data_IF_152332824359
#
_entry.id   IF_152332824359
#
_cell.length_a   1.000
_cell.length_b   1.000
_cell.length_c   1.000
_cell.angle_alpha   90.00
_cell.angle_beta   90.00
_cell.angle_gamma   90.00
#
_symmetry.space_group_name_H-M   'P 1'
#
loop_
_entity.id
_entity.type
_entity.pdbx_description
1 polymer ?
#
# COMPACT_ATOMS: atom_id res chain seq x y z
N UNK A 1 -1.34 -20.55 -14.88
CA UNK A 1 -0.72 -20.43 -14.93
C UNK A 1 0.14 -21.74 -15.70
N UNK A 2 0.02 -23.27 -15.47
CA UNK A 2 0.26 -24.20 -15.89
C UNK A 2 -0.26 -24.59 -17.32
N UNK A 3 -1.69 -23.95 -17.90
CA UNK A 3 -2.52 -23.64 -18.73
C UNK A 3 -2.10 -22.90 -19.43
N UNK A 4 -0.93 -21.65 -19.40
CA UNK A 4 -0.37 -20.96 -20.08
C UNK A 4 -1.01 -19.58 -20.56
N UNK A 5 -2.75 -20.07 -19.71
CA UNK A 5 -3.46 -18.74 -20.03
C UNK A 5 -2.77 -17.22 -18.92
N UNK A 6 -2.46 -17.44 -17.94
CA UNK A 6 -2.13 -16.58 -16.72
C UNK A 6 -0.65 -16.90 -16.37
N UNK A 7 -0.05 -15.48 -16.28
CA UNK A 7 1.57 -15.47 -16.25
C UNK A 7 1.73 -15.70 -14.63
N UNK A 8 1.02 -15.07 -14.02
CA UNK A 8 0.50 -15.40 -12.14
C UNK A 8 -0.44 -14.62 -11.87
N UNK A 9 -0.46 -15.26 -9.97
CA UNK A 9 -1.66 -15.58 -9.11
C UNK A 9 -1.61 -14.94 -7.91
N UNK A 10 -2.35 -14.19 -7.45
CA UNK A 10 -2.46 -13.12 -6.73
C UNK A 10 -3.30 -13.54 -5.71
N UNK A 11 -3.62 -12.81 -4.36
CA UNK A 11 -4.37 -13.18 -3.68
C UNK A 11 -5.36 -11.82 -3.23
N UNK A 12 -6.32 -11.79 -2.36
CA UNK A 12 -6.72 -10.78 -1.98
C UNK A 12 -7.57 -10.70 -0.32
N UNK A 13 -7.81 -9.64 0.52
CA UNK A 13 -8.10 -9.68 1.54
C UNK A 13 -7.20 -10.95 2.74
N UNK A 14 -6.41 -10.98 2.51
CA UNK A 14 -5.78 -12.24 3.50
C UNK A 14 -5.36 -11.19 4.55
N UNK A 15 -5.77 -11.24 6.02
CA UNK A 15 -5.10 -10.85 7.12
C UNK A 15 -4.36 -10.81 7.67
N UNK A 16 -4.52 -12.43 8.19
CA UNK A 16 -4.47 -13.45 9.03
C UNK A 16 -3.26 -14.63 8.73
N UNK A 17 -1.73 -14.29 8.69
CA UNK A 17 -0.69 -15.38 8.49
C UNK A 17 -1.03 -16.97 8.09
N UNK A 18 -1.96 -17.01 9.45
CA UNK A 18 -2.41 -18.43 9.05
C UNK A 18 -3.02 -18.98 8.41
N UNK A 19 -4.18 -18.02 7.62
CA UNK A 19 -5.24 -18.14 6.57
C UNK A 19 -4.33 -18.05 5.10
N UNK A 20 -3.81 -17.20 5.44
CA UNK A 20 -2.25 -17.03 4.09
C UNK A 20 -1.98 -18.26 3.37
N UNK A 21 -0.67 -19.26 4.78
CA UNK A 21 -0.53 -20.03 4.90
C UNK A 21 -1.12 -21.75 4.49
N UNK A 22 -2.56 -21.46 4.68
CA UNK A 22 -3.54 -22.58 4.29
C UNK A 22 -3.29 -22.78 3.49
N UNK A 23 -3.98 -21.65 2.36
CA UNK A 23 -3.95 -21.62 1.18
C UNK A 23 -2.76 -21.96 0.38
N UNK A 24 -2.36 -21.00 0.79
CA UNK A 24 0.00 -20.78 -0.16
C UNK A 24 0.24 -22.30 0.02
N UNK A 25 -0.29 -23.53 0.91
CA UNK A 25 0.36 -24.70 1.63
C UNK A 25 -0.37 -25.91 1.07
N UNK A 26 -1.61 -25.73 0.21
CA UNK A 26 -2.49 -26.27 -0.73
C UNK A 26 -2.16 -26.05 -2.34
N UNK A 27 -1.23 -24.84 -2.06
CA UNK A 27 -0.98 -24.69 -3.71
C UNK A 27 0.89 -25.12 -4.36
N UNK A 28 0.56 -25.52 -5.48
CA UNK A 28 1.95 -26.12 -6.22
C UNK A 28 2.44 -24.55 -6.53
N UNK A 29 1.79 -23.31 -7.13
CA UNK A 29 2.13 -22.51 -7.46
C UNK A 29 1.87 -21.44 -5.99
N UNK A 30 2.58 -20.24 -6.02
CA UNK A 30 2.83 -19.27 -5.01
C UNK A 30 2.38 -17.88 -5.31
N UNK A 31 1.36 -17.41 -4.75
CA UNK A 31 0.85 -16.07 -5.14
C UNK A 31 1.94 -14.92 -5.54
N UNK A 32 2.24 -14.11 -6.33
CA UNK A 32 3.08 -13.16 -6.63
C UNK A 32 2.81 -11.59 -6.05
N UNK A 33 1.36 -11.98 -5.51
CA UNK A 33 0.63 -10.83 -4.66
C UNK A 33 0.02 -11.14 -4.10
N UNK A 34 0.04 -10.31 -2.98
CA UNK A 34 -1.28 -10.42 -1.82
C UNK A 34 -1.70 -8.68 -1.89
N UNK A 35 -3.10 -8.82 -2.47
CA UNK A 35 -3.84 -7.22 -1.95
C UNK A 35 -4.64 -6.98 -1.35
N UNK A 36 -4.26 -6.41 -0.15
CA UNK A 36 -4.68 -5.85 0.90
C UNK A 36 -5.06 -4.11 1.32
N UNK A 37 -6.14 -3.75 1.75
CA UNK A 37 -5.94 -2.38 2.94
C UNK A 37 -4.52 -2.32 3.40
N UNK A 38 -4.07 -1.05 2.72
CA UNK A 38 -2.63 -0.45 3.06
C UNK A 38 -2.88 0.46 3.12
N UNK A 39 -2.17 1.74 4.19
CA UNK A 39 -2.17 3.18 4.21
C UNK A 39 -1.45 3.65 5.51
N UNK A 40 -1.27 4.57 6.02
CA UNK A 40 -0.43 4.87 7.06
C UNK A 40 -1.75 4.31 8.39
N UNK A 41 -2.46 4.12 8.40
CA UNK A 41 -3.46 4.19 9.65
C UNK A 41 -3.46 2.68 9.60
N UNK A 42 -3.15 1.98 9.18
CA UNK A 42 -2.95 0.30 8.90
C UNK A 42 -2.17 0.09 7.76
N UNK A 43 -0.57 -0.26 8.21
CA UNK A 43 0.60 -0.64 7.20
C UNK A 43 0.59 -1.64 7.12
N UNK A 44 -0.12 -3.10 8.03
CA UNK A 44 0.04 -4.47 7.90
C UNK A 44 1.43 -4.91 7.64
N UNK A 45 2.49 -4.22 8.39
CA UNK A 45 3.62 -4.90 8.32
C UNK A 45 3.88 -6.32 9.09
N UNK A 46 3.08 -6.59 9.93
CA UNK A 46 3.17 -8.40 10.18
C UNK A 46 3.30 -9.06 8.72
N UNK A 47 1.87 -9.00 8.26
CA UNK A 47 1.67 -9.74 7.10
C UNK A 47 2.41 -9.22 6.04
N UNK A 48 2.92 -8.68 5.84
CA UNK A 48 3.97 -7.78 4.59
C UNK A 48 5.32 -8.76 4.96
N UNK A 49 5.84 -8.73 6.46
CA UNK A 49 6.85 -9.70 6.51
C UNK A 49 6.90 -10.67 6.11
N UNK A 50 5.68 -11.50 6.61
CA UNK A 50 4.96 -13.06 6.63
C UNK A 50 5.29 -13.25 4.77
N UNK A 51 4.59 -12.61 4.31
CA UNK A 51 4.13 -13.14 2.70
C UNK A 51 5.87 -12.70 1.89
N UNK A 52 6.57 -11.77 2.53
CA UNK A 52 7.96 -11.52 2.04
C UNK A 52 8.73 -12.93 1.86
N UNK A 53 8.61 -14.07 2.68
CA UNK A 53 9.35 -15.20 2.78
C UNK A 53 8.58 -16.49 1.79
N UNK A 54 7.86 -16.00 1.02
CA UNK A 54 6.83 -16.78 -0.57
C UNK A 54 7.27 -15.87 -1.27
N UNK A 55 7.76 -14.79 -1.42
CA UNK A 55 8.46 -14.10 -2.62
C UNK A 55 7.34 -13.22 -2.69
N UNK A 56 6.27 -13.19 -2.52
CA UNK A 56 5.14 -12.44 -2.12
C UNK A 56 5.20 -10.88 -1.96
N UNK A 57 4.37 -10.15 -2.98
CA UNK A 57 4.72 -8.38 -2.95
C UNK A 57 3.18 -8.30 -1.96
N UNK A 58 3.21 -7.20 -1.27
CA UNK A 58 1.89 -6.27 -0.94
C UNK A 58 1.88 -5.41 -1.79
N UNK A 59 0.24 -5.71 -2.25
CA UNK A 59 -0.27 -4.76 -3.53
C UNK A 59 -1.35 -3.83 -2.41
N UNK A 60 -1.20 -2.46 -2.13
CA UNK A 60 -2.28 -1.81 -1.66
C UNK A 60 -3.60 -1.11 -2.25
N UNK A 61 -4.22 -1.99 -1.87
CA UNK A 61 -5.63 -1.24 -2.00
C UNK A 61 -5.95 0.07 -1.01
N UNK A 62 -6.75 1.50 -1.52
CA UNK A 62 -6.82 1.95 -0.83
C UNK A 62 -5.65 2.79 -0.29
N UNK A 63 -4.27 3.08 -1.19
CA UNK A 63 -3.71 3.64 -0.67
C UNK A 63 -3.26 4.95 0.08
N UNK A 64 -4.62 6.10 -0.69
CA UNK A 64 -5.05 6.94 0.00
C UNK A 64 -5.77 7.28 0.96
N UNK A 65 -6.04 6.44 1.75
CA UNK A 65 -7.01 6.10 2.90
C UNK A 65 -8.30 5.62 2.76
N UNK A 66 -8.73 5.44 1.61
CA UNK A 66 -10.30 4.93 1.02
C UNK A 66 -11.38 6.00 1.00
N UNK A 67 -12.59 5.47 0.78
CA UNK A 67 -13.87 6.85 0.56
C UNK A 67 -13.87 6.56 2.13
N UNK A 68 -14.38 7.99 2.47
CA UNK A 68 -14.67 8.66 3.63
C UNK A 68 -13.39 9.43 4.21
N UNK A 69 -12.78 8.69 3.97
CA UNK A 69 -11.30 8.98 5.50
C UNK A 69 -9.54 9.27 4.51
N UNK A 70 -9.86 9.57 2.97
CA UNK A 70 -8.72 10.40 2.44
C UNK A 70 -8.39 11.95 3.19
N UNK A 71 -9.57 12.65 3.10
CA UNK A 71 -8.95 13.86 3.60
C UNK A 71 -8.79 14.01 5.20
N UNK A 72 -8.81 12.73 5.90
CA UNK A 72 -8.06 12.55 7.11
C UNK A 72 -6.70 12.38 7.14
N UNK A 73 -6.03 11.33 6.13
CA UNK A 73 -4.78 11.17 6.28
C UNK A 73 -4.03 12.10 5.38
N UNK A 74 -5.26 13.27 4.00
CA UNK A 74 -4.39 14.46 3.46
C UNK A 74 -4.40 15.69 4.11
N UNK A 75 -5.09 15.81 5.65
CA UNK A 75 -5.02 16.98 6.37
C UNK A 75 -4.15 16.26 7.78
N UNK A 76 -3.36 15.58 7.67
CA UNK A 76 -2.78 14.85 8.82
C UNK A 76 -1.13 16.01 8.73
N UNK A 77 -1.42 16.69 9.99
CA UNK A 77 -0.35 17.21 9.97
C UNK A 77 1.34 16.98 9.58
N UNK A 78 1.38 15.46 10.08
CA UNK A 78 3.10 15.23 9.23
C UNK A 78 2.84 14.69 8.07
N UNK A 79 1.94 13.98 7.34
CA UNK A 79 1.97 14.48 5.92
C UNK A 79 1.48 15.54 5.39
N UNK A 80 1.10 16.62 5.87
CA UNK A 80 0.98 18.04 5.07
C UNK A 80 2.57 18.83 5.03
N UNK A 81 3.10 18.36 6.58
CA UNK A 81 4.50 19.00 6.73
C UNK A 81 5.46 18.77 5.66
N UNK A 82 5.45 17.06 5.41
CA UNK A 82 6.27 16.44 4.50
C UNK A 82 5.88 17.01 2.95
N UNK A 83 4.71 17.22 2.60
CA UNK A 83 3.85 17.54 1.64
C UNK A 83 4.80 19.21 1.15
N UNK A 84 4.81 19.61 2.09
CA UNK A 84 4.72 21.27 2.13
C UNK A 84 6.47 21.20 1.78
N UNK A 85 7.79 20.37 2.63
CA UNK A 85 9.13 20.56 2.68
C UNK A 85 9.60 19.99 1.14
N UNK A 86 8.36 19.03 0.22
CA UNK A 86 8.94 18.86 -1.03
C UNK A 86 8.35 19.35 -2.12
N UNK A 87 7.71 20.08 -1.74
CA UNK A 87 6.49 20.87 -2.86
C UNK A 87 5.79 19.95 -3.64
N UNK A 88 5.38 18.91 -2.99
CA UNK A 88 4.35 18.00 -3.33
C UNK A 88 2.95 18.02 -3.06
N UNK A 89 2.10 17.25 -3.72
CA UNK A 89 0.72 16.99 -2.56
C UNK A 89 0.84 15.97 -1.66
N UNK A 90 -0.05 15.89 -0.72
CA UNK A 90 -0.21 14.63 0.20
C UNK A 90 -0.53 13.50 -0.25
N UNK A 91 -0.87 13.34 -1.31
CA UNK A 91 -1.33 12.01 -2.44
C UNK A 91 -0.24 11.91 -2.73
N UNK A 92 0.64 12.70 -3.33
CA UNK A 92 2.00 12.26 -3.63
C UNK A 92 2.97 11.81 -2.63
N UNK A 93 2.95 12.59 -1.62
CA UNK A 93 3.75 11.76 -0.45
C UNK A 93 3.21 10.78 0.14
N UNK A 94 1.81 9.99 0.38
CA UNK A 94 1.34 8.91 0.24
C UNK A 94 1.98 8.09 -0.80
N UNK A 95 1.57 8.19 -1.70
CA UNK A 95 2.16 7.21 -2.99
C UNK A 95 3.70 6.99 -3.09
N UNK A 96 4.59 8.18 -2.64
CA UNK A 96 6.17 7.80 -2.48
C UNK A 96 6.32 7.00 -1.59
N UNK A 97 5.53 7.33 -0.22
CA UNK A 97 5.82 5.96 1.01
C UNK A 97 5.69 4.76 0.69
N UNK A 98 4.35 4.41 0.40
CA UNK A 98 4.02 3.15 -0.60
C UNK A 98 5.04 2.46 -1.36
N UNK A 99 5.43 3.25 -1.93
CA UNK A 99 6.73 2.68 -3.00
C UNK A 99 8.30 2.70 -2.33
N UNK A 100 8.51 3.66 -1.07
CA UNK A 100 9.67 3.14 -0.35
C UNK A 100 9.54 1.94 0.46
N UNK A 101 7.79 2.02 0.98
CA UNK A 101 7.68 1.01 1.97
C UNK A 101 8.13 -0.55 0.86
N UNK A 102 8.32 -0.30 -0.03
CA UNK A 102 8.37 -1.59 -0.75
C UNK A 102 6.91 -2.09 -1.54
N UNK A 103 5.24 -1.45 -1.36
CA UNK A 103 4.62 -2.18 -1.90
C UNK A 103 4.13 -1.69 -2.99
N UNK A 104 3.22 -2.47 -3.75
CA UNK A 104 2.81 -1.82 -5.26
C UNK A 104 1.39 -1.08 -4.53
N UNK A 105 1.22 0.17 -5.20
CA UNK A 105 0.12 1.25 -4.90
C UNK A 105 -1.10 1.53 -5.82
N UNK A 106 -2.08 0.83 -5.90
CA UNK A 106 -3.32 1.31 -7.04
C UNK A 106 -4.78 2.46 -6.75
N UNK A 107 -3.60 3.23 -6.98
CA UNK A 107 -4.50 4.46 -6.84
C UNK A 107 -5.95 4.35 -7.55
N UNK A 108 -6.71 4.76 -7.33
CA UNK A 108 -8.02 5.20 -8.36
C UNK A 108 -8.03 6.49 -8.58
N UNK A 109 -8.24 6.66 -9.58
CA UNK A 109 -9.22 8.22 -9.78
C UNK A 109 -9.50 8.11 -11.40
N UNK A 110 -10.91 9.40 -11.29
CA UNK A 110 -11.75 9.32 -13.00
C UNK A 110 -11.08 11.13 -13.38
N UNK A 111 -10.86 11.36 -12.22
CA UNK A 111 -9.68 12.69 -12.40
C UNK A 111 -8.43 13.29 -13.57
N UNK A 112 -8.45 13.62 -14.52
CA UNK A 112 -7.43 13.35 -15.31
C UNK A 112 -6.17 14.30 -14.57
N UNK A 113 -6.39 15.31 -13.71
CA UNK A 113 -5.58 15.90 -13.36
C UNK A 113 -4.46 14.86 -12.14
N UNK A 114 -5.71 14.51 -11.31
CA UNK A 114 -4.98 13.62 -10.50
C UNK A 114 -4.21 12.11 -10.55
N UNK A 115 -5.01 11.48 -11.97
CA UNK A 115 -4.36 10.55 -12.42
C UNK A 115 -2.94 11.09 -12.77
N UNK A 116 -2.42 12.22 -13.40
CA UNK A 116 -1.07 12.51 -13.89
C UNK A 116 -0.66 13.12 -12.07
N UNK A 117 -1.18 13.49 -11.86
CA UNK A 117 -0.35 13.50 -10.53
C UNK A 117 -0.12 12.45 -9.95
N UNK A 118 -0.92 11.63 -9.42
CA UNK A 118 -0.48 10.19 -8.83
C UNK A 118 0.79 9.56 -9.53
N UNK A 119 0.91 9.99 -11.04
CA UNK A 119 1.95 9.49 -11.73
C UNK A 119 3.15 9.84 -11.50
N UNK A 120 3.49 11.21 -10.76
CA UNK A 120 4.60 12.46 -10.71
C UNK A 120 5.24 12.33 -9.71
N UNK A 121 5.48 11.03 -8.87
CA UNK A 121 6.26 10.12 -7.40
C UNK A 121 7.78 10.36 -7.78
N UNK A 122 8.06 10.00 -8.83
CA UNK A 122 9.41 9.49 -9.37
C UNK A 122 10.45 10.30 -9.17
N UNK A 123 10.15 11.81 -9.16
CA UNK A 123 11.54 12.80 -8.70
C UNK A 123 11.86 13.47 -7.92
N UNK A 124 11.15 12.81 -6.49
CA UNK A 124 11.55 12.64 -4.96
C UNK A 124 11.75 11.78 -3.99
N UNK A 125 12.52 12.11 -3.29
CA UNK A 125 12.21 10.71 -2.32
C UNK A 125 12.30 11.23 -0.49
N UNK A 126 12.34 10.36 0.31
CA UNK A 126 11.04 11.01 0.89
C UNK A 126 12.72 10.01 2.44
N UNK A 127 12.97 11.16 3.16
CA UNK A 127 13.75 10.84 4.02
C UNK A 127 13.48 9.59 5.09
N UNK A 128 14.65 9.39 5.86
CA UNK A 128 14.39 7.72 6.75
C UNK A 128 13.86 8.21 7.80
N UNK A 129 13.85 9.71 8.77
CA UNK A 129 13.10 10.50 9.00
C UNK A 129 11.90 11.05 9.13
N UNK A 130 11.59 11.03 7.66
CA UNK A 130 9.96 11.09 7.08
C UNK A 130 9.66 9.98 6.84
N UNK A 131 9.96 8.91 6.31
CA UNK A 131 9.05 7.60 6.72
C UNK A 131 9.47 7.14 7.90
N UNK A 132 9.93 7.56 9.00
CA UNK A 132 9.51 6.68 10.47
C UNK A 132 8.75 7.87 10.76
N UNK A 133 8.08 8.60 10.88
CA UNK A 133 7.14 10.13 11.34
C UNK A 133 5.93 9.14 10.54
N UNK A 134 5.92 8.79 9.08
CA UNK A 134 4.75 8.50 8.72
C UNK A 134 4.49 6.92 8.88
N UNK A 135 5.59 6.01 9.76
CA UNK A 135 5.28 4.84 10.26
C UNK A 135 4.52 4.96 11.51
N UNK A 136 4.87 6.10 12.13
CA UNK A 136 4.32 6.39 13.95
C UNK A 136 2.60 6.93 13.49
N UNK A 137 2.03 7.03 12.22
CA UNK A 137 0.43 7.06 12.53
C UNK A 137 -0.22 5.89 12.22
N UNK A 138 0.52 4.26 12.27
CA UNK A 138 -0.06 2.74 13.08
C UNK A 138 -0.82 3.20 13.79
N UNK A 139 -2.26 2.78 13.26
CA UNK A 139 -3.48 2.55 14.46
C UNK A 139 -3.76 1.55 14.75
N UNK A 140 -3.96 0.43 13.16
CA UNK A 140 -3.86 -0.96 13.55
C UNK A 140 -5.80 -0.67 12.82
N UNK A 141 -6.14 0.61 12.68
CA UNK A 141 -7.64 0.59 12.23
C UNK A 141 -7.20 0.57 10.36
N UNK A 142 -8.10 -0.55 10.44
CA UNK A 142 -9.04 -0.56 8.75
C UNK A 142 -10.24 0.56 8.87
N UNK A 143 -10.23 0.56 7.41
CA UNK A 143 -11.37 2.23 7.00
C UNK A 143 -12.05 0.87 5.92
N UNK A 144 -12.15 -0.33 5.71
CA UNK A 144 -12.94 -1.06 5.57
C UNK A 144 -13.43 -2.60 6.13
N UNK A 145 -14.54 -3.07 5.93
CA UNK A 145 -15.01 -4.63 6.50
C UNK A 145 -15.03 -4.90 5.04
N UNK A 146 -14.59 -6.20 5.11
CA UNK A 146 -14.78 -7.33 4.03
C UNK A 146 -14.21 -8.87 5.14
#
# INVERSE_FOLDING_TARGET
VQSGKLRSIGLSNYYEPSDFDRLVNATSIKPALLQNETHPHYQGQTMKKHIAQYGTVLESWFPLGGRGHTQELFNDPIISSVAQAHGKTSAQVLLRWHLQEGNIAIPGSSNESHIAENYDIFDFELSDEEMTRIRSLETGRRHASY
#
